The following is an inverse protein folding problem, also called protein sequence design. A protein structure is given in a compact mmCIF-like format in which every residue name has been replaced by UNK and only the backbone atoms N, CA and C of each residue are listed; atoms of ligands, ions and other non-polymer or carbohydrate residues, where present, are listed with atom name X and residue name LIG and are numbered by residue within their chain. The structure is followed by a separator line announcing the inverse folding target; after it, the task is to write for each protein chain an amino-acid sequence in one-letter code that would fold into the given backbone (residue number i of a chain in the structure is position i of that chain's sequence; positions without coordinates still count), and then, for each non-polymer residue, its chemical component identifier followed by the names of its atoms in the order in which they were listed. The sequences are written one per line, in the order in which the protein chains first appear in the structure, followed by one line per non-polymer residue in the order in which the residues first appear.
data_IF_130578170170
#
_entry.id   IF_130578170170
#
_cell.length_a   1.000
_cell.length_b   1.000
_cell.length_c   1.000
_cell.angle_alpha   90.00
_cell.angle_beta   90.00
_cell.angle_gamma   90.00
#
_symmetry.space_group_name_H-M   'P 1'
#
loop_
_entity.id
_entity.type
_entity.pdbx_description
1 polymer ?
#
# COMPACT_ATOMS: atom_id res chain seq x y z
N UNK A 1 27.07 25.42 12.96
CA UNK A 1 25.43 25.64 12.00
C UNK A 1 24.72 24.98 13.06
N UNK A 2 23.22 25.76 13.07
CA UNK A 2 22.21 25.53 13.71
C UNK A 2 21.13 24.97 12.64
N UNK A 3 21.02 24.24 12.38
CA UNK A 3 20.04 23.43 11.79
C UNK A 3 18.38 23.90 12.45
N UNK A 4 17.68 25.15 12.05
CA UNK A 4 16.04 24.91 12.76
C UNK A 4 15.44 24.17 11.60
N UNK A 5 14.89 22.98 11.84
CA UNK A 5 13.70 22.52 10.89
C UNK A 5 12.72 22.53 11.71
N UNK A 6 11.41 23.07 11.67
CA UNK A 6 10.56 22.94 12.14
C UNK A 6 10.14 21.41 12.26
N UNK A 7 9.75 20.76 13.10
CA UNK A 7 8.79 19.41 13.25
C UNK A 7 7.70 19.86 12.88
N UNK A 8 7.23 19.61 12.02
CA UNK A 8 5.64 19.85 11.94
C UNK A 8 5.43 18.43 11.86
N UNK A 9 4.82 18.64 13.18
CA UNK A 9 3.10 17.50 13.58
C UNK A 9 3.50 15.83 13.78
N UNK A 10 3.50 15.74 15.38
CA UNK A 10 2.57 14.75 15.92
C UNK A 10 2.71 13.41 15.54
N UNK A 11 3.94 12.60 15.66
CA UNK A 11 4.23 10.64 15.88
C UNK A 11 2.94 10.68 16.74
N UNK A 12 1.69 10.29 16.22
CA UNK A 12 0.77 9.37 17.35
C UNK A 12 1.41 7.84 17.44
N UNK A 13 1.99 7.92 18.43
CA UNK A 13 2.19 6.47 19.32
C UNK A 13 2.20 5.20 18.36
N UNK A 14 3.51 4.98 18.57
CA UNK A 14 3.74 3.59 18.55
C UNK A 14 5.02 3.28 18.93
N UNK A 15 5.39 2.82 19.49
CA UNK A 15 7.17 3.16 20.00
C UNK A 15 7.72 1.68 18.97
N UNK A 16 7.74 1.44 17.74
CA UNK A 16 7.69 0.17 16.86
C UNK A 16 8.34 0.89 15.69
N UNK A 17 10.14 0.52 15.23
CA UNK A 17 10.65 0.68 14.14
C UNK A 17 10.36 0.25 12.98
N UNK A 18 8.96 -0.26 13.04
CA UNK A 18 7.85 -0.90 11.77
C UNK A 18 6.66 -0.71 11.75
N UNK A 19 5.83 -0.66 10.48
CA UNK A 19 4.53 -0.93 10.67
C UNK A 19 4.26 -1.87 9.33
N UNK A 20 2.96 -1.95 9.45
CA UNK A 20 2.43 -2.97 8.38
C UNK A 20 1.90 -1.68 7.24
N UNK A 21 1.71 -2.54 6.38
CA UNK A 21 1.22 -1.30 4.79
C UNK A 21 -0.29 -1.29 5.12
N UNK A 22 -0.89 -1.88 5.61
CA UNK A 22 -2.49 -1.98 6.44
C UNK A 22 -2.40 -1.24 7.67
N UNK A 23 -2.03 -1.48 8.19
CA UNK A 23 -1.84 0.39 9.34
C UNK A 23 -1.59 0.95 9.12
N UNK A 24 -0.49 1.45 8.34
CA UNK A 24 0.02 2.64 7.27
C UNK A 24 -1.30 2.76 6.64
N UNK A 25 -2.45 2.96 6.21
CA UNK A 25 -3.48 3.10 5.67
C UNK A 25 -3.92 4.36 5.56
N UNK A 26 -3.93 5.44 5.36
CA UNK A 26 -4.03 6.93 5.30
C UNK A 26 -2.78 7.55 5.53
N UNK A 27 -1.59 7.44 6.21
CA UNK A 27 -0.91 8.17 6.64
C UNK A 27 0.51 7.88 5.08
N UNK A 28 1.76 8.76 5.19
CA UNK A 28 2.49 9.30 4.12
C UNK A 28 3.88 9.37 4.99
N UNK A 29 4.57 8.90 4.63
CA UNK A 29 6.36 9.12 5.33
C UNK A 29 7.28 9.69 3.89
N UNK A 30 8.27 10.49 4.80
CA UNK A 30 8.88 11.04 3.42
C UNK A 30 9.89 10.18 2.74
N UNK A 31 10.37 8.96 3.49
CA UNK A 31 11.40 7.72 3.19
C UNK A 31 10.60 6.56 3.70
N UNK A 32 10.14 5.97 2.42
CA UNK A 32 9.77 4.32 3.13
C UNK A 32 10.79 3.04 2.38
N UNK A 33 10.85 2.00 3.26
CA UNK A 33 11.72 1.07 3.20
C UNK A 33 11.08 0.05 3.20
N UNK A 34 10.40 -0.68 1.68
CA UNK A 34 9.47 -2.33 1.77
C UNK A 34 10.42 -3.21 1.82
N UNK A 35 10.44 -4.14 2.66
CA UNK A 35 11.20 -5.45 2.40
C UNK A 35 10.27 -5.98 1.68
N UNK A 36 10.63 -6.89 1.07
CA UNK A 36 10.18 -7.71 -0.11
C UNK A 36 10.99 -9.29 -0.32
N UNK A 37 10.24 -10.37 -0.01
CA UNK A 37 10.82 -11.33 -0.34
C UNK A 37 9.64 -12.79 -0.68
N UNK A 38 10.29 -13.67 -0.79
CA UNK A 38 9.80 -14.66 -1.52
C UNK A 38 8.82 -15.54 -0.36
N UNK A 39 9.16 -15.33 0.83
CA UNK A 39 8.93 -15.74 1.95
C UNK A 39 7.18 -15.66 2.34
N UNK A 40 6.80 -14.71 2.24
CA UNK A 40 4.96 -14.19 1.90
C UNK A 40 4.41 -14.17 1.07
N UNK A 41 4.49 -14.74 -0.07
CA UNK A 41 3.99 -14.93 -1.53
C UNK A 41 2.55 -14.62 -1.65
N UNK A 42 1.80 -15.07 -0.14
CA UNK A 42 0.60 -14.97 -0.55
C UNK A 42 -0.05 -13.33 -0.56
N UNK A 43 0.94 -12.12 0.01
CA UNK A 43 0.74 -10.97 0.43
C UNK A 43 1.25 -10.29 -0.87
N UNK A 44 2.05 -10.79 -1.87
CA UNK A 44 2.52 -9.85 -2.89
C UNK A 44 2.06 -9.88 -4.12
N UNK A 45 1.10 -8.94 -3.99
CA UNK A 45 0.09 -8.67 -5.14
C UNK A 45 0.22 -6.88 -4.84
N UNK A 46 -0.46 -6.71 -6.74
CA UNK A 46 -0.26 -5.44 -7.30
C UNK A 46 -0.98 -4.88 -6.39
N UNK A 47 -2.07 -4.83 -6.09
CA UNK A 47 -2.63 -4.02 -5.02
C UNK A 47 -2.26 -3.31 -3.92
N UNK A 48 -1.11 -4.55 -2.89
CA UNK A 48 -0.70 -4.23 -1.79
C UNK A 48 0.75 -3.51 -2.21
N UNK A 49 1.42 -3.60 -2.88
CA UNK A 49 2.49 -2.97 -3.59
C UNK A 49 2.35 -1.61 -4.01
N UNK A 50 1.52 -1.72 -4.74
CA UNK A 50 0.36 0.18 -4.56
C UNK A 50 0.14 0.97 -3.90
N UNK A 51 -0.17 0.19 -2.96
CA UNK A 51 -0.49 0.58 -1.72
C UNK A 51 0.41 1.17 -0.63
N UNK A 52 1.42 0.25 -0.64
CA UNK A 52 2.90 0.64 -0.16
C UNK A 52 3.64 1.50 -0.58
N UNK A 53 3.67 1.46 -1.94
CA UNK A 53 4.53 2.95 -2.74
C UNK A 53 4.18 4.66 -2.18
N UNK A 54 2.17 3.75 -2.62
CA UNK A 54 2.19 5.60 -2.34
C UNK A 54 2.07 5.87 -0.70
N UNK A 55 2.87 5.26 0.10
CA UNK A 55 2.93 5.54 1.53
C UNK A 55 4.12 6.66 1.32
N UNK A 56 5.24 6.40 0.25
CA UNK A 56 6.26 6.99 0.39
C UNK A 56 6.24 8.52 -0.27
N UNK A 57 6.43 9.79 -0.06
CA UNK A 57 6.53 10.94 -0.55
C UNK A 57 7.54 12.08 -1.19
N UNK A 58 8.71 11.22 -1.07
CA UNK A 58 10.58 11.36 -1.41
C UNK A 58 11.19 10.55 -1.93
N UNK A 59 11.24 9.24 -1.47
CA UNK A 59 12.06 8.12 -1.33
C UNK A 59 11.09 6.92 -0.92
N UNK A 60 11.22 5.97 -1.86
CA UNK A 60 11.25 4.59 -1.58
C UNK A 60 12.30 3.49 -1.83
N UNK A 61 12.72 2.80 -1.26
CA UNK A 61 13.57 1.45 -1.45
C UNK A 61 13.29 0.52 -1.09
N UNK A 62 13.13 -0.68 -1.63
CA UNK A 62 12.81 -2.01 -1.63
C UNK A 62 14.20 -2.72 -1.75
N UNK A 63 13.73 -3.53 -0.28
CA UNK A 63 14.96 -4.50 0.08
C UNK A 63 14.87 -5.80 0.28
N UNK A 64 15.40 -6.60 -0.67
CA UNK A 64 15.01 -8.43 -1.13
C UNK A 64 14.81 -8.82 -2.02
N UNK A 65 14.15 -9.53 -2.89
CA UNK A 65 14.29 -10.72 -3.84
C UNK A 65 13.64 -9.98 -5.06
N UNK A 66 14.42 -9.89 -6.53
CA UNK A 66 14.14 -8.99 -7.60
C UNK A 66 12.77 -9.98 -8.28
N UNK A 67 13.10 -11.30 -8.16
CA UNK A 67 11.96 -11.99 -8.51
C UNK A 67 10.69 -11.77 -7.96
N UNK A 68 10.92 -11.75 -6.21
CA UNK A 68 9.43 -11.51 -5.23
C UNK A 68 8.78 -10.32 -5.73
N UNK A 69 9.76 -9.10 -6.46
CA UNK A 69 9.29 -7.76 -6.48
C UNK A 69 8.52 -8.18 -8.05
N UNK A 70 8.95 -8.89 -8.95
CA UNK A 70 8.49 -9.17 -9.74
C UNK A 70 7.21 -9.71 -10.12
N UNK A 71 7.01 -11.01 -9.16
CA UNK A 71 5.79 -11.67 -8.82
C UNK A 71 4.69 -10.68 -8.80
N UNK A 72 5.11 -9.81 -7.40
CA UNK A 72 4.11 -9.23 -6.90
C UNK A 72 3.84 -7.99 -7.60
N UNK A 73 4.04 -7.61 -8.86
CA UNK A 73 4.11 -6.60 -10.00
C UNK A 73 2.91 -7.09 -11.11
N UNK A 74 2.93 -8.30 -11.31
CA UNK A 74 2.34 -9.45 -12.31
C UNK A 74 1.01 -9.80 -11.71
N UNK A 75 0.92 -9.70 -10.04
CA UNK A 75 -0.09 -10.81 -9.05
C UNK A 75 -1.10 -10.05 -9.07
N UNK A 76 -2.16 -10.01 -10.33
CA UNK A 76 -3.31 -8.90 -10.27
C UNK A 76 -4.57 -9.72 -9.02
N UNK A 77 -4.27 -10.77 -8.93
CA UNK A 77 -4.92 -11.84 -7.88
C UNK A 77 -6.04 -10.94 -6.85
N UNK A 78 -5.39 -10.16 -6.40
CA UNK A 78 -6.08 -9.26 -5.40
C UNK A 78 -6.84 -7.64 -5.71
N UNK A 79 -7.10 -7.92 -6.97
CA UNK A 79 -8.13 -6.47 -8.02
C UNK A 79 -9.33 -7.63 -8.09
N UNK A 80 -9.47 -8.82 -7.84
CA UNK A 80 -11.06 -9.63 -8.13
C UNK A 80 -11.62 -9.73 -7.46
N UNK A 81 -12.90 -8.94 -7.12
CA UNK A 81 -13.54 -8.85 -5.93
C UNK A 81 -14.79 -9.76 -6.44
N UNK A 82 -15.34 -10.24 -5.54
CA UNK A 82 -16.37 -11.24 -5.36
C UNK A 82 -17.82 -10.13 -4.72
N UNK A 83 -18.56 -9.32 -5.83
CA UNK A 83 -19.49 -8.18 -5.94
C UNK A 83 -20.54 -8.06 -6.30
N UNK A 84 -21.62 -8.19 -5.97
CA UNK A 84 -22.73 -7.94 -6.52
C UNK A 84 -23.03 -6.80 -6.82
N UNK A 85 -22.74 -5.54 -6.39
CA UNK A 85 -22.90 -4.41 -6.09
C UNK A 85 -23.01 -3.68 -7.52
N UNK A 86 -22.12 -4.31 -8.70
CA UNK A 86 -22.37 -3.76 -10.05
C UNK A 86 -23.40 -4.20 -10.44
N UNK A 87 -23.59 -5.18 -10.10
CA UNK A 87 -24.96 -5.58 -11.09
C UNK A 87 -26.52 -5.42 -10.22
N UNK A 88 -26.11 -5.06 -9.02
CA UNK A 88 -27.92 -4.32 -8.23
C UNK A 88 -27.70 -2.84 -8.87
N UNK A 89 -26.48 -2.17 -9.27
CA UNK A 89 -26.59 -0.73 -9.99
C UNK A 89 -27.29 -0.51 -11.46
N UNK A 90 -26.68 -1.44 -12.58
CA UNK A 90 -27.05 -2.07 -13.42
C UNK A 90 -28.82 -2.09 -13.55
N UNK A 91 -29.20 -2.59 -12.66
CA UNK A 91 -30.57 -3.30 -12.47
C UNK A 91 -31.69 -2.40 -12.25
N UNK A 92 -30.97 -1.23 -11.02
CA UNK A 92 -31.60 0.05 -10.91
C UNK A 92 -31.93 1.13 -11.90
N UNK A 93 -30.73 1.27 -12.97
CA UNK A 93 -31.15 1.92 -13.79
C UNK A 93 -31.90 1.71 -14.93
N UNK A 94 -31.53 0.49 -15.09
CA UNK A 94 -32.75 -0.18 -16.50
C UNK A 94 -34.25 0.09 -15.58
N UNK A 95 -34.88 -0.11 -14.54
CA UNK A 95 -35.92 -0.09 -14.18
C UNK A 95 -36.47 2.13 -13.90
N UNK A 96 -35.43 2.62 -13.84
CA UNK A 96 -35.39 4.38 -13.88
C UNK A 96 -36.28 4.75 -14.89
N UNK A 97 -35.28 3.66 -16.05
CA UNK A 97 -35.65 4.54 -17.56
C UNK A 97 -36.86 4.08 -18.27
#
# INVERSE_FOLDING_TARGET
MKIKGKVSRTFHSTDNGFITVHKSRGDRFPIVIIPITNYHSVLLTQNLLYTAMTRARQKLIFVGDRDALEYAIRNTQGLKRNTALCDILKVSEQKAA
#
